data_IF_591533796298
#
_entry.id   IF_591533796298
#
_cell.length_a   1.000
_cell.length_b   1.000
_cell.length_c   1.000
_cell.angle_alpha   90.00
_cell.angle_beta   90.00
_cell.angle_gamma   90.00
#
_symmetry.space_group_name_H-M   'P 1'
#
loop_
_entity.id
_entity.type
_entity.pdbx_description
1 polymer ?
#
# COMPACT_ATOMS: atom_id res chain seq x y z
N UNK A 1 2.19 42.18 20.03
CA UNK A 1 1.93 41.97 21.55
C UNK A 1 2.75 40.33 21.87
N UNK A 2 4.46 40.89 22.57
CA UNK A 2 4.87 39.75 23.13
C UNK A 2 4.00 39.23 24.17
N UNK A 3 3.31 38.00 24.89
CA UNK A 3 3.21 37.71 26.28
C UNK A 3 3.79 36.80 26.73
N UNK A 4 4.69 36.90 27.73
CA UNK A 4 5.41 35.85 28.67
C UNK A 4 4.93 35.48 30.15
N UNK A 5 4.26 33.95 29.62
CA UNK A 5 3.73 33.45 31.12
C UNK A 5 4.37 32.50 31.86
N UNK A 6 3.83 31.57 32.57
CA UNK A 6 4.91 30.47 33.11
C UNK A 6 4.27 29.33 32.39
N UNK A 7 3.03 29.49 31.45
CA UNK A 7 2.58 28.32 30.83
C UNK A 7 2.89 28.65 29.07
N UNK A 8 3.85 29.53 28.96
CA UNK A 8 4.30 30.04 27.52
C UNK A 8 4.35 31.31 27.07
N UNK A 9 4.99 31.08 25.52
CA UNK A 9 5.26 32.43 25.55
C UNK A 9 4.60 32.67 24.06
N UNK A 10 3.49 33.77 23.89
CA UNK A 10 2.40 34.03 22.75
C UNK A 10 2.90 35.05 22.38
N UNK A 11 3.06 35.16 21.04
CA UNK A 11 2.99 36.10 19.61
C UNK A 11 2.35 36.35 19.14
N UNK A 12 1.51 37.55 19.63
CA UNK A 12 -0.09 37.93 18.88
C UNK A 12 0.32 39.38 17.70
N UNK A 13 -0.23 39.67 16.41
CA UNK A 13 -0.62 40.58 15.46
C UNK A 13 0.76 40.78 15.06
N UNK A 14 1.72 39.86 14.89
CA UNK A 14 3.28 40.42 14.35
C UNK A 14 3.21 39.62 12.93
N UNK A 15 3.93 40.70 11.57
CA UNK A 15 4.06 40.02 10.15
C UNK A 15 4.92 38.89 10.33
N UNK A 16 5.93 38.98 10.95
CA UNK A 16 7.28 37.95 10.72
C UNK A 16 7.59 37.72 12.42
N UNK A 17 7.95 36.75 12.92
CA UNK A 17 8.77 36.52 13.53
C UNK A 17 10.36 35.64 13.37
N UNK A 18 11.19 36.01 14.00
CA UNK A 18 12.62 35.45 13.37
C UNK A 18 13.63 35.40 15.11
N UNK A 19 14.22 33.97 14.80
CA UNK A 19 14.39 33.59 15.76
C UNK A 19 16.52 33.45 15.02
N UNK A 20 17.24 34.70 15.99
CA UNK A 20 18.80 34.47 15.73
C UNK A 20 19.59 34.08 16.62
N UNK A 21 20.55 33.12 15.94
CA UNK A 21 21.62 32.58 17.10
C UNK A 21 22.47 33.74 17.43
N UNK A 22 22.81 33.51 18.90
CA UNK A 22 23.15 34.59 19.56
C UNK A 22 24.54 35.22 19.20
N UNK A 23 25.28 34.75 18.95
CA UNK A 23 26.92 34.69 18.75
C UNK A 23 27.30 35.23 17.47
N UNK A 24 27.01 34.84 16.28
CA UNK A 24 26.55 35.08 15.34
C UNK A 24 25.94 35.76 14.54
N UNK A 25 24.74 35.97 14.75
CA UNK A 25 23.72 36.91 14.49
C UNK A 25 23.35 35.99 13.25
N UNK A 26 23.15 35.52 13.09
CA UNK A 26 22.27 34.48 11.92
C UNK A 26 20.91 33.83 12.21
N UNK A 27 19.96 34.08 10.97
CA UNK A 27 18.32 33.46 11.49
C UNK A 27 18.88 32.27 11.84
N UNK A 28 18.16 31.86 12.74
CA UNK A 28 18.17 30.32 12.69
C UNK A 28 16.57 30.08 12.62
N UNK A 29 15.60 31.00 12.55
CA UNK A 29 14.20 30.78 12.14
C UNK A 29 13.51 32.02 11.92
N UNK A 30 12.46 31.69 10.98
CA UNK A 30 11.49 33.14 10.04
C UNK A 30 10.38 32.43 10.05
N UNK A 31 9.69 33.18 10.66
CA UNK A 31 7.80 33.18 9.85
C UNK A 31 7.41 33.73 8.61
N UNK A 32 8.79 34.48 8.28
CA UNK A 32 8.79 35.34 6.88
C UNK A 32 9.04 34.86 5.83
N UNK A 33 10.14 33.81 5.99
CA UNK A 33 10.57 32.72 4.99
C UNK A 33 10.11 31.60 5.06
N UNK A 34 9.17 31.25 4.41
CA UNK A 34 8.70 29.63 4.26
C UNK A 34 9.64 28.26 3.77
N UNK A 35 10.47 28.93 3.31
CA UNK A 35 12.29 28.01 3.30
C UNK A 35 12.81 27.78 4.61
N UNK A 36 11.85 26.73 5.39
CA UNK A 36 13.26 26.06 6.48
C UNK A 36 13.48 25.33 5.51
N UNK A 37 15.08 25.50 5.75
CA UNK A 37 15.51 24.84 5.63
C UNK A 37 15.99 23.76 6.63
N UNK A 38 16.11 22.52 5.95
CA UNK A 38 16.21 21.54 7.14
C UNK A 38 17.44 21.70 7.72
N UNK A 39 18.26 21.61 8.87
CA UNK A 39 19.14 21.94 9.84
C UNK A 39 20.06 20.36 9.35
N UNK A 40 21.07 20.20 9.75
CA UNK A 40 22.03 18.96 9.41
C UNK A 40 21.66 18.27 10.40
N UNK A 41 21.43 16.83 10.17
CA UNK A 41 20.70 16.10 11.52
C UNK A 41 19.43 15.55 11.79
N UNK A 42 18.39 16.72 10.88
CA UNK A 42 17.16 16.20 10.83
C UNK A 42 16.64 14.85 10.25
N UNK A 43 16.86 13.37 10.83
CA UNK A 43 15.99 12.39 10.84
C UNK A 43 14.78 12.04 10.57
N UNK A 44 14.04 12.60 11.48
CA UNK A 44 12.37 12.75 11.32
C UNK A 44 11.10 14.22 10.88
N UNK A 45 10.74 13.81 9.78
CA UNK A 45 9.93 15.39 9.69
C UNK A 45 8.42 15.16 9.94
N UNK A 46 7.85 15.97 10.34
CA UNK A 46 6.40 15.44 11.31
C UNK A 46 5.50 17.28 10.77
N UNK A 47 4.68 16.88 10.01
CA UNK A 47 4.52 18.25 9.12
C UNK A 47 2.88 18.23 8.43
N UNK A 48 2.15 18.82 8.66
CA UNK A 48 0.96 18.79 7.76
C UNK A 48 0.99 19.25 6.63
N UNK A 49 2.02 19.99 6.01
CA UNK A 49 2.09 20.43 4.44
C UNK A 49 3.28 20.65 4.22
N UNK A 50 3.96 19.58 3.13
CA UNK A 50 5.73 19.81 2.94
C UNK A 50 5.12 20.58 1.07
N UNK A 51 5.97 21.46 0.71
CA UNK A 51 6.06 21.73 -0.94
C UNK A 51 7.64 21.49 -0.80
N UNK A 52 8.39 20.52 -1.67
CA UNK A 52 9.45 20.57 -2.26
C UNK A 52 9.41 19.64 -3.68
N UNK A 53 10.47 19.97 -4.57
CA UNK A 53 10.91 19.75 -5.49
C UNK A 53 11.43 18.07 -5.65
N UNK A 54 11.58 17.65 -4.30
CA UNK A 54 12.32 16.66 -4.15
C UNK A 54 12.45 15.75 -2.65
N UNK A 55 12.02 14.53 -2.82
CA UNK A 55 11.95 13.57 -1.07
C UNK A 55 12.85 12.54 -1.63
N UNK A 56 14.24 12.72 -0.86
CA UNK A 56 15.12 11.47 -0.81
C UNK A 56 15.72 10.70 0.26
N UNK A 57 15.92 9.50 0.56
CA UNK A 57 16.83 9.07 1.33
C UNK A 57 18.01 9.30 1.55
N UNK A 58 18.98 9.33 2.52
CA UNK A 58 20.37 9.09 2.34
C UNK A 58 20.65 8.00 1.74
N UNK A 59 22.02 8.06 1.78
CA UNK A 59 22.57 6.60 0.77
C UNK A 59 22.40 5.45 1.37
N UNK A 60 22.67 5.64 2.62
CA UNK A 60 22.71 4.25 3.72
C UNK A 60 21.55 4.55 4.06
N UNK A 61 20.36 4.43 3.86
CA UNK A 61 19.17 5.03 5.03
C UNK A 61 18.05 5.05 3.76
N UNK A 62 16.77 4.08 4.46
CA UNK A 62 15.39 4.06 4.02
C UNK A 62 14.64 5.36 3.38
N UNK A 63 14.03 5.91 2.81
CA UNK A 63 12.91 6.40 3.28
C UNK A 63 11.60 5.79 3.67
N UNK A 64 11.27 6.86 4.19
CA UNK A 64 9.84 6.01 5.30
C UNK A 64 9.20 7.46 5.16
N UNK A 65 8.19 6.60 3.77
CA UNK A 65 6.60 7.50 4.29
C UNK A 65 5.30 7.01 4.97
N UNK A 66 4.94 7.92 5.80
CA UNK A 66 3.89 7.33 6.86
C UNK A 66 2.93 8.31 6.71
N UNK A 67 1.90 7.52 7.00
CA UNK A 67 0.17 8.27 6.90
C UNK A 67 -0.46 7.21 8.20
N UNK A 68 -1.26 7.88 8.95
CA UNK A 68 -2.54 7.15 10.24
C UNK A 68 -3.06 7.16 9.10
N UNK A 69 -3.39 7.80 8.59
CA UNK A 69 -5.57 7.57 7.24
C UNK A 69 -5.25 7.17 6.39
N UNK A 70 -4.62 7.31 5.13
CA UNK A 70 -3.78 7.09 3.62
C UNK A 70 -2.64 7.78 3.31
N UNK A 71 -1.91 7.39 2.59
CA UNK A 71 -1.09 7.73 1.69
C UNK A 71 -1.72 7.52 -0.11
N UNK A 72 -1.22 8.80 -0.36
CA UNK A 72 -2.10 8.94 -1.71
C UNK A 72 -0.76 9.43 -2.44
N UNK A 73 -0.31 9.03 -3.51
CA UNK A 73 0.57 9.27 -4.65
C UNK A 73 -0.05 9.36 -5.76
N UNK A 74 -0.05 11.08 -6.46
CA UNK A 74 -0.45 11.52 -7.22
C UNK A 74 0.09 12.58 -8.11
N UNK A 75 0.58 11.82 -9.78
CA UNK A 75 1.26 13.45 -10.33
C UNK A 75 0.30 13.42 -11.52
N UNK A 76 0.03 14.90 -12.29
CA UNK A 76 -0.36 14.95 -13.50
C UNK A 76 0.34 14.82 -14.68
N UNK A 77 1.57 14.19 -14.76
CA UNK A 77 2.19 13.57 -15.61
C UNK A 77 2.86 12.18 -15.34
N UNK A 78 2.05 11.74 -14.45
CA UNK A 78 2.20 10.65 -13.53
C UNK A 78 3.35 10.56 -12.35
N UNK A 79 3.57 9.27 -11.79
CA UNK A 79 4.71 8.98 -10.73
C UNK A 79 5.83 8.32 -11.59
N UNK A 80 7.04 8.80 -11.15
CA UNK A 80 8.20 7.76 -11.46
C UNK A 80 8.95 6.80 -9.80
N UNK A 81 8.73 6.24 -9.47
CA UNK A 81 9.18 5.67 -7.89
C UNK A 81 10.37 4.96 -8.50
N UNK A 82 11.82 5.25 -8.21
CA UNK A 82 13.05 4.06 -7.68
C UNK A 82 13.76 3.81 -6.30
N UNK A 83 14.20 2.52 -6.61
CA UNK A 83 14.40 2.22 -5.41
C UNK A 83 15.37 0.64 -5.37
N UNK A 84 16.19 0.21 -4.76
CA UNK A 84 16.44 -1.32 -4.52
C UNK A 84 15.47 -2.10 -4.52
N UNK A 85 14.51 -1.37 -3.34
CA UNK A 85 13.18 -2.01 -2.80
C UNK A 85 12.35 -1.29 -2.51
N UNK A 86 10.99 -1.04 -3.20
CA UNK A 86 10.02 -0.46 -2.53
C UNK A 86 8.96 -1.32 -1.86
N UNK A 87 8.39 -0.95 -1.26
CA UNK A 87 7.76 -1.89 0.08
C UNK A 87 6.75 -0.96 0.30
N UNK A 88 5.02 -1.16 -0.38
CA UNK A 88 3.77 -1.02 0.06
C UNK A 88 3.42 -1.43 1.16
N UNK A 89 3.00 -1.09 2.23
CA UNK A 89 2.11 -1.77 3.58
C UNK A 89 1.25 -0.89 3.53
N UNK A 90 -0.30 -1.36 3.81
CA UNK A 90 -1.31 -0.90 4.79
C UNK A 90 -2.00 -1.89 5.27
N UNK A 91 -2.92 -1.46 6.31
CA UNK A 91 -3.63 -1.97 6.98
C UNK A 91 -5.01 -2.96 6.50
N UNK A 92 -5.37 -1.97 5.79
CA UNK A 92 -6.21 -2.45 4.83
C UNK A 92 -5.78 -2.73 3.66
N UNK A 93 -6.18 -1.82 2.30
CA UNK A 93 -6.05 -1.89 1.25
C UNK A 93 -4.91 -0.84 0.29
N UNK A 94 -4.16 -1.71 -0.74
CA UNK A 94 -3.70 -0.94 -1.57
C UNK A 94 -4.25 -0.60 -2.53
N UNK A 95 -4.34 0.57 -3.40
CA UNK A 95 -5.51 0.64 -4.82
C UNK A 95 -4.24 1.42 -5.64
N UNK A 96 -4.15 0.27 -6.76
CA UNK A 96 -3.70 0.88 -8.08
C UNK A 96 -4.73 1.31 -8.95
N UNK A 97 -4.78 2.68 -9.60
CA UNK A 97 -5.81 2.90 -10.60
C UNK A 97 -5.00 3.49 -11.43
N UNK A 98 -5.40 3.56 -12.45
CA UNK A 98 -4.84 4.26 -14.04
C UNK A 98 -7.23 4.54 -14.26
N UNK A 99 -6.90 5.85 -15.11
CA UNK A 99 -8.07 6.70 -15.55
C UNK A 99 -8.60 6.59 -16.30
N UNK A 100 -7.57 6.76 -17.30
CA UNK A 100 -7.19 6.68 -18.88
C UNK A 100 -5.95 6.08 -19.44
N UNK A 101 -5.83 4.76 -18.94
CA UNK A 101 -5.07 4.19 -19.26
C UNK A 101 -4.50 2.56 -18.70
N UNK A 102 -2.97 1.91 -19.38
CA UNK A 102 -3.19 0.52 -18.49
C UNK A 102 -2.42 0.53 -17.08
N UNK A 103 -2.32 -0.36 -16.41
CA UNK A 103 -1.84 -0.97 -15.82
C UNK A 103 -1.10 -1.68 -15.84
N UNK A 104 0.18 -1.81 -15.79
CA UNK A 104 1.55 -2.70 -16.31
C UNK A 104 2.69 -2.79 -15.32
N UNK A 105 2.42 -3.92 -14.47
CA UNK A 105 2.93 -4.68 -13.70
C UNK A 105 4.30 -5.87 -14.38
N UNK A 106 5.69 -5.15 -14.56
CA UNK A 106 6.07 -5.66 -15.11
C UNK A 106 7.94 -6.22 -14.70
N UNK A 107 8.29 -7.40 -14.10
CA UNK A 107 9.22 -8.41 -13.55
C UNK A 107 10.41 -9.12 -13.97
N UNK A 108 11.67 -8.61 -13.98
CA UNK A 108 12.49 -9.22 -14.37
C UNK A 108 12.36 -11.08 -14.21
N UNK A 109 11.73 -11.33 -13.19
CA UNK A 109 11.75 -12.70 -12.41
C UNK A 109 10.46 -12.82 -12.48
N UNK A 110 9.10 -12.46 -12.51
CA UNK A 110 8.00 -12.53 -12.73
C UNK A 110 6.88 -11.72 -11.61
N UNK A 111 6.07 -11.65 -11.53
CA UNK A 111 5.05 -11.09 -10.42
C UNK A 111 4.61 -12.43 -9.60
N UNK A 112 4.87 -12.16 -8.23
CA UNK A 112 4.84 -13.09 -7.10
C UNK A 112 3.66 -12.89 -6.47
N UNK A 113 2.59 -13.87 -5.98
CA UNK A 113 1.59 -13.27 -5.07
C UNK A 113 1.83 -14.65 -3.81
N UNK A 114 1.35 -14.26 -2.95
CA UNK A 114 1.39 -15.16 -1.74
C UNK A 114 -0.45 -15.96 -1.91
N UNK A 115 0.30 -16.90 -2.48
CA UNK A 115 -1.41 -18.07 -2.80
C UNK A 115 -2.05 -18.13 -1.47
N UNK A 116 -0.90 -18.81 -0.52
CA UNK A 116 -2.21 -19.05 1.12
C UNK A 116 -2.62 -18.13 1.43
N UNK A 117 -2.65 -16.30 1.13
CA UNK A 117 -3.86 -15.56 1.70
C UNK A 117 -4.82 -15.61 0.82
N UNK A 118 -4.69 -16.53 -0.44
CA UNK A 118 -5.84 -15.90 -1.40
C UNK A 118 -7.16 -16.66 -0.79
N UNK A 119 -8.07 -16.34 -1.09
CA UNK A 119 -9.55 -16.94 -0.69
C UNK A 119 -9.49 -18.45 -1.53
N UNK A 120 -9.67 -19.46 -1.06
CA UNK A 120 -10.11 -20.89 -1.05
C UNK A 120 -11.35 -21.40 -1.41
N UNK A 121 -12.14 -21.42 -2.66
CA UNK A 121 -13.19 -21.80 -2.83
C UNK A 121 -12.86 -23.66 -2.81
N UNK A 122 -13.56 -24.10 -1.56
CA UNK A 122 -13.72 -24.92 -0.64
C UNK A 122 -14.46 -26.19 -1.75
N UNK A 123 -15.63 -25.48 -2.07
CA UNK A 123 -16.81 -25.91 -2.80
C UNK A 123 -16.75 -25.81 -4.36
N UNK A 124 -17.04 -26.90 -4.77
CA UNK A 124 -17.06 -26.33 -6.78
C UNK A 124 -18.65 -27.53 -7.10
N UNK A 125 -19.08 -27.29 -7.97
CA UNK A 125 -20.18 -28.40 -8.24
C UNK A 125 -19.67 -29.52 -8.60
N UNK A 126 -18.62 -30.03 -8.75
CA UNK A 126 -17.97 -31.63 -8.54
C UNK A 126 -16.90 -31.85 -7.14
N UNK A 127 -17.16 -31.02 -6.23
CA UNK A 127 -16.25 -31.05 -5.40
C UNK A 127 -15.79 -30.41 -4.10
N UNK A 128 -16.85 -31.32 -3.12
CA UNK A 128 -17.18 -31.07 -1.73
C UNK A 128 -15.85 -31.30 -1.15
N UNK A 129 -15.12 -30.44 -0.89
CA UNK A 129 -13.47 -31.09 -0.10
C UNK A 129 -13.82 -31.35 1.61
N UNK A 130 -15.50 -30.51 2.39
CA UNK A 130 -15.51 -31.63 2.94
C UNK A 130 -16.44 -33.05 3.35
N UNK A 131 -16.38 -32.79 1.90
CA UNK A 131 -16.81 -34.97 1.65
C UNK A 131 -15.84 -35.42 1.46
N UNK A 132 -14.94 -34.98 1.18
CA UNK A 132 -13.67 -35.68 0.55
C UNK A 132 -12.78 -36.00 1.87
N UNK A 133 -12.49 -35.60 3.10
CA UNK A 133 -11.87 -35.86 4.02
C UNK A 133 -12.22 -36.84 4.87
N UNK A 134 -13.75 -37.67 4.73
CA UNK A 134 -13.99 -38.78 5.50
C UNK A 134 -14.60 -40.25 3.95
N UNK A 135 -13.92 -39.58 2.82
CA UNK A 135 -13.93 -40.96 1.55
C UNK A 135 -12.63 -40.98 1.27
N UNK A 136 -11.99 -42.24 1.77
CA UNK A 136 -10.84 -42.71 1.26
C UNK A 136 -9.77 -41.79 1.02
N UNK A 137 -8.43 -41.97 1.55
CA UNK A 137 -7.41 -41.38 1.88
C UNK A 137 -6.23 -41.17 0.20
N UNK A 138 -7.15 -40.26 -0.17
CA UNK A 138 -6.64 -39.76 -1.67
C UNK A 138 -5.11 -38.84 -0.85
N UNK A 139 -4.21 -38.50 -1.25
CA UNK A 139 -3.13 -38.00 -0.45
C UNK A 139 -3.02 -37.09 -1.91
N UNK A 140 -3.46 -35.79 -1.84
CA UNK A 140 -3.63 -34.56 -2.34
C UNK A 140 -1.80 -34.06 -2.25
N UNK A 141 -1.13 -34.67 -2.67
CA UNK A 141 0.21 -34.23 -2.58
C UNK A 141 0.49 -32.85 -3.65
N UNK A 142 -0.18 -32.93 -4.24
CA UNK A 142 0.23 -31.62 -5.95
C UNK A 142 -1.06 -31.29 -5.57
N UNK A 143 -1.41 -30.30 -5.14
CA UNK A 143 -2.54 -29.05 -4.80
C UNK A 143 -2.24 -28.45 -6.14
N UNK A 144 -2.61 -29.07 -7.16
CA UNK A 144 -2.33 -27.93 -7.95
C UNK A 144 -4.05 -26.64 -7.82
N UNK A 145 -3.68 -25.26 -8.56
CA UNK A 145 -4.71 -24.45 -7.91
C UNK A 145 -4.69 -23.53 -9.46
N UNK A 146 -6.18 -22.91 -9.47
CA UNK A 146 -6.29 -22.04 -10.85
C UNK A 146 -6.82 -21.30 -9.94
N UNK A 147 -6.25 -19.80 -10.90
CA UNK A 147 -6.04 -18.46 -9.92
C UNK A 147 -7.67 -18.43 -11.04
N UNK A 148 -8.31 -17.56 -10.13
CA UNK A 148 -9.87 -16.99 -11.27
C UNK A 148 -9.88 -15.91 -10.90
N UNK A 149 -10.28 -14.57 -11.58
CA UNK A 149 -10.55 -13.47 -11.46
C UNK A 149 -11.89 -13.45 -11.70
N UNK A 150 -12.89 -12.29 -11.16
CA UNK A 150 -14.25 -11.87 -10.90
C UNK A 150 -14.26 -10.46 -11.95
N UNK A 151 -14.82 -11.11 -13.03
CA UNK A 151 -14.81 -9.37 -14.09
C UNK A 151 -15.87 -8.79 -13.26
N UNK A 152 -16.15 -7.52 -13.38
CA UNK A 152 -14.61 -6.69 -13.71
C UNK A 152 -14.37 -6.07 -12.83
N UNK A 153 -14.49 -6.51 -11.42
CA UNK A 153 -14.24 -5.89 -10.02
C UNK A 153 -12.56 -6.47 -10.05
N UNK A 154 -12.00 -7.32 -10.23
CA UNK A 154 -10.50 -7.87 -10.50
C UNK A 154 -10.31 -9.20 -9.14
N UNK A 155 -11.05 -9.13 -8.39
CA UNK A 155 -10.69 -9.78 -7.58
C UNK A 155 -9.97 -11.66 -7.49
N UNK A 156 -9.40 -11.68 -6.88
CA UNK A 156 -8.26 -13.23 -7.44
C UNK A 156 -8.69 -14.02 -6.15
N UNK A 157 -9.16 -15.15 -6.75
CA UNK A 157 -9.15 -16.51 -5.68
C UNK A 157 -8.46 -17.81 -6.57
N UNK A 158 -8.64 -18.72 -5.45
CA UNK A 158 -8.12 -20.24 -6.26
C UNK A 158 -9.48 -21.22 -5.85
N UNK A 159 -8.68 -22.39 -6.86
CA UNK A 159 -10.20 -22.90 -7.31
C UNK A 159 -9.05 -24.18 -7.12
N UNK A 160 -9.48 -25.65 -6.32
CA UNK A 160 -8.66 -26.77 -6.59
C UNK A 160 -8.46 -27.49 -8.33
N UNK A 161 -7.89 -28.40 -8.58
CA UNK A 161 -7.81 -28.85 -9.62
C UNK A 161 -8.24 -30.16 -9.41
N UNK A 162 -8.85 -31.15 -9.96
CA UNK A 162 -9.09 -32.72 -9.70
C UNK A 162 -8.32 -32.98 -10.92
N UNK A 163 -7.50 -34.14 -10.85
CA UNK A 163 -6.71 -34.38 -12.06
C UNK A 163 -8.25 -34.80 -13.21
N UNK A 164 -8.84 -34.62 -13.66
CA UNK A 164 -9.84 -35.22 -14.43
C UNK A 164 -10.36 -33.84 -15.44
N UNK A 165 -10.76 -34.20 -16.40
CA UNK A 165 -11.23 -33.49 -18.00
C UNK A 165 -11.93 -32.20 -17.06
N UNK A 166 -12.52 -32.32 -16.59
CA UNK A 166 -13.38 -30.83 -15.99
C UNK A 166 -12.51 -30.00 -15.30
N UNK A 167 -11.02 -30.04 -14.91
CA UNK A 167 -10.27 -29.18 -14.84
C UNK A 167 -10.02 -28.17 -15.37
N UNK A 168 -10.27 -27.71 -16.82
CA UNK A 168 -10.44 -27.12 -17.61
C UNK A 168 -11.36 -25.81 -16.87
N UNK A 169 -12.48 -26.16 -16.49
CA UNK A 169 -13.69 -25.85 -16.17
C UNK A 169 -13.73 -25.00 -14.79
N UNK A 170 -12.67 -25.26 -14.37
CA UNK A 170 -12.85 -25.13 -12.88
C UNK A 170 -13.29 -23.60 -12.16
N UNK A 171 -13.13 -23.00 -13.04
CA UNK A 171 -13.56 -21.38 -12.87
C UNK A 171 -15.08 -20.86 -12.98
N UNK A 172 -15.37 -21.85 -13.93
CA UNK A 172 -16.24 -21.32 -14.23
C UNK A 172 -17.67 -22.20 -13.39
N UNK A 173 -17.51 -23.27 -13.25
CA UNK A 173 -17.93 -24.33 -11.80
C UNK A 173 -18.04 -24.32 -10.68
N UNK A 174 -17.86 -23.09 -10.22
CA UNK A 174 -17.88 -22.87 -8.47
C UNK A 174 -19.38 -22.68 -7.90
N UNK A 175 -19.33 -22.62 -6.71
CA UNK A 175 -20.70 -22.47 -5.91
C UNK A 175 -20.98 -20.95 -6.15
N UNK A 176 -21.58 -20.61 -6.58
CA UNK A 176 -22.37 -18.88 -6.47
C UNK A 176 -23.21 -18.58 -5.84
N UNK A 177 -23.59 -19.47 -4.24
CA UNK A 177 -24.97 -18.93 -3.66
C UNK A 177 -24.09 -17.48 -2.82
N UNK A 178 -25.16 -16.79 -2.48
CA UNK A 178 -24.80 -15.78 -1.86
C UNK A 178 -23.88 -15.80 -0.76
N UNK A 179 -23.55 -16.59 0.09
CA UNK A 179 -23.23 -16.95 1.23
C UNK A 179 -21.39 -17.26 0.96
N UNK A 180 -20.92 -17.33 -0.25
CA UNK A 180 -20.25 -18.22 -0.39
C UNK A 180 -19.62 -17.78 -1.50
N UNK A 181 -20.19 -16.63 -2.65
CA UNK A 181 -19.68 -16.51 -3.98
C UNK A 181 -18.18 -15.57 -3.76
N UNK A 182 -17.61 -15.95 -4.20
CA UNK A 182 -15.72 -15.01 -3.99
C UNK A 182 -16.14 -13.96 -4.60
N UNK A 183 -16.65 -13.00 -5.49
CA UNK A 183 -16.68 -11.84 -6.45
C UNK A 183 -17.48 -10.95 -5.36
N UNK A 184 -18.34 -11.17 -4.48
CA UNK A 184 -19.05 -10.90 -3.74
C UNK A 184 -18.77 -10.28 -2.18
N UNK A 185 -18.12 -11.40 -1.92
CA UNK A 185 -17.23 -10.98 -0.52
C UNK A 185 -16.07 -9.86 -0.71
#
# INVERSE_FOLDING_TARGET
>A
MLTVASQGIEVTNVKEFNVYHPTDHMPIFSTGFPNFGLPRGVKKLDVQQVRTSRITSPIEDDLVLRSETYTRLKGNEGIRMEGRTITWTADNDIFLKSVNGSLVLEAKNGIFLDVKKLPLIKKNQFLNLDSINNINGINYTHQAYKLCVCMPQGKIFRVHIVDDVTGHNACLNINTSPEHHPCRL
#
